data_IF_908014019466
#
_entry.id   IF_908014019466
#
_cell.length_a   1.000
_cell.length_b   1.000
_cell.length_c   1.000
_cell.angle_alpha   90.00
_cell.angle_beta   90.00
_cell.angle_gamma   90.00
#
_symmetry.space_group_name_H-M   'P 1'
#
loop_
_entity.id
_entity.type
_entity.pdbx_description
1 polymer ?
#
# COMPACT_ATOMS: atom_id res chain seq x y z
N UNK A 1 38.28 -19.87 28.54
CA UNK A 1 39.00 -20.15 27.01
C UNK A 1 37.55 -20.66 26.21
N UNK A 2 37.21 -19.88 25.11
CA UNK A 2 36.10 -21.12 24.59
C UNK A 2 36.76 -21.79 23.70
N UNK A 3 36.43 -23.13 23.42
CA UNK A 3 37.22 -24.37 23.45
C UNK A 3 36.99 -24.02 21.63
N UNK A 4 37.45 -25.00 20.51
CA UNK A 4 36.76 -25.15 19.34
C UNK A 4 35.80 -25.39 18.57
N UNK A 5 34.93 -26.16 19.42
CA UNK A 5 33.34 -26.77 19.30
C UNK A 5 32.61 -25.60 19.41
N UNK A 6 32.80 -25.14 20.92
CA UNK A 6 32.21 -24.20 21.26
C UNK A 6 32.21 -22.59 20.30
N UNK A 7 33.48 -22.71 19.43
CA UNK A 7 33.68 -21.41 18.79
C UNK A 7 32.59 -21.80 17.73
N UNK A 8 32.70 -23.11 17.35
CA UNK A 8 32.01 -23.56 15.98
C UNK A 8 30.60 -23.37 16.03
N UNK A 9 29.79 -23.55 17.67
CA UNK A 9 28.70 -23.44 17.67
C UNK A 9 28.25 -21.93 17.68
N UNK A 10 28.84 -21.27 18.11
CA UNK A 10 29.08 -20.03 18.19
C UNK A 10 28.49 -19.25 17.23
N UNK A 11 30.06 -19.60 15.88
CA UNK A 11 29.37 -18.84 14.56
C UNK A 11 28.71 -19.53 13.88
N UNK A 12 27.74 -21.11 14.22
CA UNK A 12 26.59 -21.14 14.01
C UNK A 12 25.39 -20.70 14.21
N UNK A 13 25.10 -20.23 15.54
CA UNK A 13 24.06 -19.97 16.16
C UNK A 13 24.01 -17.98 15.50
N UNK A 14 25.25 -17.64 15.50
CA UNK A 14 25.38 -16.25 15.05
C UNK A 14 24.78 -16.04 13.82
N UNK A 15 25.46 -17.39 12.44
CA UNK A 15 24.87 -17.18 11.44
C UNK A 15 23.42 -17.74 11.19
N UNK A 16 22.92 -18.08 11.35
CA UNK A 16 21.51 -18.93 12.01
C UNK A 16 21.10 -17.71 12.26
N UNK A 17 21.25 -17.14 13.28
CA UNK A 17 20.60 -15.40 13.87
C UNK A 17 20.40 -14.77 12.78
N UNK A 18 21.71 -14.01 12.01
CA UNK A 18 21.75 -13.21 10.78
C UNK A 18 20.86 -13.59 9.76
N UNK A 19 20.75 -15.02 9.32
CA UNK A 19 19.93 -15.49 8.25
C UNK A 19 18.31 -15.29 8.61
N UNK A 20 18.18 -15.92 10.01
CA UNK A 20 16.52 -15.32 10.19
C UNK A 20 16.22 -14.27 10.38
N UNK A 21 17.24 -13.23 11.34
CA UNK A 21 16.99 -11.55 11.27
C UNK A 21 17.46 -10.79 10.18
N UNK A 22 17.25 -11.17 8.96
CA UNK A 22 17.66 -9.84 7.81
C UNK A 22 16.68 -8.82 8.08
N UNK A 23 15.31 -9.19 8.99
CA UNK A 23 14.42 -7.77 9.52
C UNK A 23 15.01 -6.36 10.75
N UNK A 24 16.39 -6.97 11.27
CA UNK A 24 16.35 -6.52 12.10
C UNK A 24 18.18 -6.18 12.16
N UNK A 25 18.52 -5.94 11.37
CA UNK A 25 19.93 -5.25 10.55
C UNK A 25 19.24 -3.93 10.77
N UNK A 26 18.65 -3.77 9.82
CA UNK A 26 17.82 -2.00 10.13
C UNK A 26 17.40 -1.76 11.06
N UNK A 27 17.58 -2.38 12.53
CA UNK A 27 17.40 -1.59 13.77
C UNK A 27 18.78 -1.30 14.23
N UNK A 28 19.91 -1.80 13.51
CA UNK A 28 21.25 -1.06 14.07
C UNK A 28 21.69 -0.52 13.14
N UNK A 29 21.71 -0.49 12.23
CA UNK A 29 22.26 0.26 10.98
C UNK A 29 21.56 2.16 11.24
N UNK A 30 21.89 2.63 11.84
CA UNK A 30 22.32 4.08 11.70
C UNK A 30 20.41 4.92 12.24
N UNK A 31 19.60 4.67 13.40
CA UNK A 31 19.03 4.39 14.29
C UNK A 31 19.30 5.92 15.34
N UNK A 32 20.47 5.94 15.18
CA UNK A 32 20.86 7.39 15.81
C UNK A 32 21.94 8.52 15.27
N UNK A 33 21.62 8.27 14.17
CA UNK A 33 22.17 9.67 12.98
C UNK A 33 20.99 10.28 12.76
N UNK A 34 20.64 11.32 13.54
CA UNK A 34 20.09 12.81 13.56
C UNK A 34 20.24 13.16 12.39
N UNK A 35 19.29 12.78 11.03
CA UNK A 35 19.17 13.91 9.89
C UNK A 35 19.37 14.89 10.48
N UNK A 36 19.94 16.35 9.21
CA UNK A 36 19.21 17.19 9.35
C UNK A 36 18.22 17.56 8.96
N UNK A 37 17.13 18.20 9.37
CA UNK A 37 16.52 18.09 8.37
C UNK A 37 15.72 19.98 8.30
N UNK A 38 16.98 20.97 8.44
CA UNK A 38 16.98 22.05 7.71
C UNK A 38 16.54 22.67 6.41
N UNK A 39 16.68 22.00 5.91
CA UNK A 39 16.39 21.39 4.40
C UNK A 39 14.99 21.77 3.76
N UNK A 40 14.44 22.16 2.98
CA UNK A 40 12.98 21.69 2.32
C UNK A 40 13.29 20.26 2.31
N UNK A 41 11.71 19.73 2.62
CA UNK A 41 11.41 18.37 2.31
C UNK A 41 11.89 17.47 3.45
N UNK A 42 11.45 16.22 3.40
CA UNK A 42 12.22 14.81 4.06
C UNK A 42 13.28 14.72 4.07
N UNK A 43 14.42 14.93 4.73
CA UNK A 43 15.96 14.47 4.64
C UNK A 43 16.43 13.14 5.31
N UNK A 44 14.85 12.53 5.49
CA UNK A 44 15.33 11.04 6.32
C UNK A 44 14.93 10.03 4.69
N UNK A 45 16.13 9.21 4.85
CA UNK A 45 15.73 8.19 3.94
C UNK A 45 14.94 7.09 3.97
N UNK A 46 13.72 7.12 3.63
CA UNK A 46 12.76 6.27 4.26
C UNK A 46 12.97 4.77 3.83
N UNK A 47 13.27 4.44 2.63
CA UNK A 47 14.13 3.16 2.50
C UNK A 47 14.47 1.84 3.10
N UNK A 48 15.58 3.16 3.59
CA UNK A 48 16.52 2.30 4.66
C UNK A 48 15.98 1.29 5.71
N UNK A 49 15.02 2.08 6.13
CA UNK A 49 14.07 0.76 6.59
C UNK A 49 12.59 0.66 6.41
N UNK A 50 12.09 1.11 5.43
CA UNK A 50 10.79 0.51 4.38
C UNK A 50 10.67 0.24 3.32
N UNK A 51 11.72 -1.25 2.92
CA UNK A 51 12.40 -1.24 1.65
C UNK A 51 11.57 -2.04 1.30
N UNK A 52 10.69 -3.62 2.29
CA UNK A 52 9.38 -3.56 1.53
C UNK A 52 8.52 -3.19 0.61
N UNK A 53 8.01 -1.65 1.90
CA UNK A 53 7.06 -1.19 1.31
C UNK A 53 7.64 -0.73 -0.26
N UNK A 54 8.85 -0.30 -0.28
CA UNK A 54 8.97 0.93 -1.45
C UNK A 54 9.04 -0.33 -2.62
N UNK A 55 9.32 -1.78 -2.63
CA UNK A 55 9.22 -2.78 -3.71
C UNK A 55 7.81 -3.34 -3.54
N UNK A 56 6.87 -2.73 -2.49
CA UNK A 56 5.46 -3.28 -3.15
C UNK A 56 4.73 -2.23 -4.10
N UNK A 57 5.32 -0.76 -3.35
CA UNK A 57 4.79 0.38 -4.16
C UNK A 57 5.44 0.31 -5.70
N UNK A 58 6.43 -0.33 -6.20
CA UNK A 58 6.90 -0.03 -7.42
C UNK A 58 6.52 -1.51 -8.38
N UNK A 59 5.77 -2.86 -7.65
CA UNK A 59 5.63 -3.95 -7.97
C UNK A 59 4.30 -3.80 -8.84
N UNK A 60 3.52 -3.18 -8.45
CA UNK A 60 2.01 -2.63 -9.21
C UNK A 60 2.28 -1.68 -10.93
N UNK A 61 3.81 -1.31 -10.78
CA UNK A 61 3.85 -0.75 -11.97
C UNK A 61 2.98 0.71 -12.47
N UNK A 62 2.41 1.31 -11.81
CA UNK A 62 1.79 2.25 -11.82
C UNK A 62 2.16 4.08 -11.15
N UNK A 63 3.05 3.38 -9.96
CA UNK A 63 3.45 4.15 -9.09
C UNK A 63 5.23 4.19 -9.03
N UNK A 64 5.69 3.57 -9.96
CA UNK A 64 7.25 3.20 -10.13
C UNK A 64 7.94 5.28 -10.18
N UNK A 65 7.06 5.99 -10.39
CA UNK A 65 7.74 7.33 -10.63
C UNK A 65 7.23 7.82 -9.51
N UNK A 66 6.56 7.71 -8.39
CA UNK A 66 5.96 8.40 -7.03
C UNK A 66 7.04 7.75 -5.96
N UNK A 67 7.41 8.91 -5.28
CA UNK A 67 8.35 8.83 -4.25
C UNK A 67 7.24 8.62 -2.49
N UNK A 68 7.84 8.13 -1.43
CA UNK A 68 7.04 8.27 -0.52
C UNK A 68 6.86 9.62 -0.17
N UNK A 69 7.48 10.79 0.07
CA UNK A 69 6.78 11.98 0.40
C UNK A 69 5.75 12.13 -0.58
N UNK A 70 5.72 12.13 -1.79
CA UNK A 70 4.23 12.03 -2.43
C UNK A 70 2.83 11.82 -1.59
N UNK A 71 2.89 10.78 -1.53
CA UNK A 71 1.72 10.25 -0.29
C UNK A 71 1.96 10.52 1.02
N UNK A 72 3.44 10.18 1.64
CA UNK A 72 3.52 10.75 2.86
C UNK A 72 3.31 12.66 3.38
N UNK A 73 3.01 12.92 2.52
CA UNK A 73 2.99 14.90 2.50
C UNK A 73 1.74 15.15 2.04
N UNK A 74 1.17 15.28 1.59
CA UNK A 74 0.27 14.74 0.35
C UNK A 74 -1.05 15.49 1.17
N UNK A 75 -1.51 15.12 2.40
CA UNK A 75 -2.75 15.16 3.88
C UNK A 75 -2.53 15.94 4.06
N UNK A 76 -3.55 17.47 4.11
CA UNK A 76 -3.77 18.42 5.05
C UNK A 76 -4.10 17.60 6.47
N UNK A 77 -4.62 16.70 6.66
CA UNK A 77 -5.11 15.99 8.03
C UNK A 77 -4.25 16.07 9.33
N UNK A 78 -2.78 15.46 8.57
CA UNK A 78 -2.01 15.03 9.43
C UNK A 78 -0.88 15.82 9.56
N UNK A 79 -0.47 16.88 8.88
CA UNK A 79 -0.19 18.53 9.61
C UNK A 79 1.42 18.11 9.60
N UNK A 80 2.53 18.33 8.28
CA UNK A 80 3.39 17.92 8.13
C UNK A 80 4.32 18.72 8.26
N UNK A 81 5.57 18.76 9.48
CA UNK A 81 7.14 19.53 10.21
C UNK A 81 6.95 19.75 8.51
N UNK A 82 7.04 21.55 8.55
CA UNK A 82 7.32 22.49 7.40
C UNK A 82 8.47 23.33 7.31
N UNK A 83 9.09 23.82 6.88
CA UNK A 83 10.23 24.79 6.56
C UNK A 83 9.78 25.85 5.74
N UNK A 84 9.37 27.28 5.75
CA UNK A 84 8.98 27.85 4.59
C UNK A 84 9.81 29.25 5.62
N UNK A 85 10.49 29.70 3.95
CA UNK A 85 11.62 31.22 4.91
C UNK A 85 12.15 30.97 5.72
N UNK A 86 12.68 29.98 6.34
CA UNK A 86 13.39 30.10 7.36
C UNK A 86 12.48 29.73 8.94
N UNK A 87 11.70 30.14 8.45
CA UNK A 87 10.73 29.23 9.83
C UNK A 87 10.34 27.56 10.16
N UNK A 88 10.40 27.46 11.10
CA UNK A 88 10.23 25.75 11.15
C UNK A 88 8.80 26.15 12.11
N UNK A 89 7.74 25.07 11.17
CA UNK A 89 6.45 25.02 11.83
C UNK A 89 6.99 23.02 11.98
N UNK A 90 6.98 22.97 13.47
CA UNK A 90 6.25 21.82 14.25
C UNK A 90 5.29 20.59 13.68
N UNK A 91 5.37 19.57 13.00
CA UNK A 91 4.44 19.32 12.56
C UNK A 91 3.74 18.33 13.74
N UNK A 92 2.05 17.99 13.41
CA UNK A 92 1.56 17.68 14.36
C UNK A 92 1.59 15.99 14.45
N UNK A 93 2.15 15.45 12.96
CA UNK A 93 2.08 13.77 12.62
C UNK A 93 3.63 13.44 13.23
N UNK A 94 3.70 12.33 13.66
CA UNK A 94 5.16 11.40 13.53
C UNK A 94 5.64 11.26 12.06
N UNK A 95 7.00 11.55 11.82
CA UNK A 95 7.74 11.36 10.47
C UNK A 95 7.13 9.97 9.78
N UNK A 96 6.67 9.10 10.62
CA UNK A 96 6.58 7.75 9.56
C UNK A 96 5.37 7.12 10.05
N UNK A 97 4.51 7.69 10.74
CA UNK A 97 3.26 6.59 11.36
C UNK A 97 1.98 7.43 10.40
N UNK A 98 2.16 8.20 9.73
CA UNK A 98 0.99 8.48 8.87
C UNK A 98 0.33 7.15 7.94
N UNK A 99 -1.03 6.71 8.09
CA UNK A 99 -1.79 5.89 6.76
C UNK A 99 -2.16 7.10 6.31
N UNK A 100 -1.65 7.09 4.57
CA UNK A 100 -2.50 7.81 3.78
C UNK A 100 -3.33 7.33 2.71
N UNK A 101 -4.52 7.84 2.80
CA UNK A 101 -5.52 7.35 1.99
C UNK A 101 -5.41 6.91 0.56
N UNK A 102 -5.85 6.09 -0.19
CA UNK A 102 -5.58 6.07 -1.47
C UNK A 102 -6.66 7.11 -2.45
N UNK A 103 -7.87 7.51 -1.45
CA UNK A 103 -8.45 8.24 -2.06
C UNK A 103 -8.17 9.76 -1.86
N UNK A 104 -6.96 10.19 -1.60
CA UNK A 104 -6.71 11.13 -1.48
C UNK A 104 -6.40 11.91 -2.44
N UNK A 105 -5.78 10.83 -3.65
CA UNK A 105 -5.43 11.39 -4.95
C UNK A 105 -6.45 10.58 -5.41
N UNK A 106 -6.97 9.47 -5.60
CA UNK A 106 -8.08 8.76 -6.35
C UNK A 106 -9.76 9.15 -5.91
N UNK A 107 -9.89 10.47 -5.55
CA UNK A 107 -11.29 10.47 -5.57
C UNK A 107 -11.49 11.26 -6.14
N UNK A 108 -10.89 11.98 -7.70
CA UNK A 108 -11.18 12.55 -8.55
C UNK A 108 -11.46 14.16 -8.57
N UNK A 109 -11.39 14.43 -7.12
CA UNK A 109 -12.12 16.12 -7.17
C UNK A 109 -10.67 16.89 -7.38
N UNK A 110 -11.45 18.09 -7.36
CA UNK A 110 -9.89 18.99 -7.61
C UNK A 110 -10.20 19.95 -6.02
N UNK A 111 -8.61 20.41 -6.10
CA UNK A 111 -8.51 21.27 -4.54
C UNK A 111 -9.23 22.84 -4.87
N UNK A 112 -10.29 22.97 -3.89
CA UNK A 112 -10.19 22.60 -2.39
C UNK A 112 -10.86 21.78 -1.86
N UNK A 113 -11.61 20.81 -2.79
CA UNK A 113 -12.07 19.86 -2.06
C UNK A 113 -12.21 18.68 -1.70
N UNK A 114 -10.52 18.36 -1.60
CA UNK A 114 -10.13 17.27 -1.04
C UNK A 114 -9.10 17.74 0.43
N UNK A 115 -8.92 17.27 1.09
CA UNK A 115 -7.68 16.91 2.21
C UNK A 115 -6.00 16.99 1.35
N UNK A 116 -5.87 17.18 0.46
CA UNK A 116 -4.76 17.32 -0.59
C UNK A 116 -4.15 18.51 0.15
N UNK A 117 -2.61 18.44 -0.49
CA UNK A 117 -1.77 19.97 -0.38
C UNK A 117 -0.73 19.73 -0.95
N UNK A 118 -0.51 20.58 -1.78
CA UNK A 118 1.01 21.07 -2.30
C UNK A 118 2.38 21.85 -1.01
N UNK A 119 0.95 21.87 0.29
CA UNK A 119 2.15 22.84 1.25
C UNK A 119 3.47 21.93 1.76
N UNK A 120 3.29 21.08 1.78
CA UNK A 120 4.35 20.31 2.22
C UNK A 120 5.21 19.13 1.12
N UNK A 121 4.98 19.19 0.03
CA UNK A 121 5.37 18.83 -1.62
C UNK A 121 6.63 19.50 -1.49
N UNK A 122 7.58 19.20 -2.24
CA UNK A 122 9.04 19.17 -3.01
C UNK A 122 8.48 19.63 -4.05
N UNK A 123 8.95 21.07 -4.68
CA UNK A 123 8.50 21.53 -6.01
C UNK A 123 9.12 20.27 -7.25
N UNK A 124 10.28 20.06 -6.86
CA UNK A 124 10.89 19.20 -7.40
C UNK A 124 10.27 17.52 -8.11
N UNK A 125 9.21 17.29 -7.14
CA UNK A 125 7.97 16.37 -7.20
C UNK A 125 6.91 16.80 -8.08
N UNK A 126 6.54 18.05 -8.71
CA UNK A 126 5.80 18.14 -9.40
C UNK A 126 5.67 17.17 -10.46
N UNK A 127 6.34 16.79 -11.04
CA UNK A 127 6.44 15.75 -13.02
C UNK A 127 5.87 14.56 -12.35
N UNK A 128 6.16 14.13 -10.83
CA UNK A 128 5.63 12.47 -10.53
C UNK A 128 4.10 12.01 -10.30
N UNK A 129 3.76 13.18 -10.28
CA UNK A 129 2.43 13.32 -10.61
C UNK A 129 1.59 14.05 -11.67
N UNK A 130 2.39 15.23 -12.55
CA UNK A 130 1.63 15.67 -13.60
C UNK A 130 1.57 15.68 -14.73
N UNK A 131 2.02 14.41 -15.48
CA UNK A 131 2.91 13.73 -16.37
C UNK A 131 1.94 12.79 -16.96
N UNK A 132 2.02 13.13 -18.44
CA UNK A 132 2.08 14.62 -19.28
C UNK A 132 1.33 15.94 -18.75
N UNK A 133 1.71 16.65 -18.21
CA UNK A 133 1.42 17.79 -18.46
C UNK A 133 0.54 17.97 -20.11
N UNK A 134 -1.37 17.83 -19.73
CA UNK A 134 -2.01 18.86 -18.64
C UNK A 134 -2.91 18.33 -17.92
N UNK A 135 -2.86 16.91 -17.73
CA UNK A 135 -3.98 16.49 -16.77
C UNK A 135 -3.80 16.61 -15.35
N UNK A 136 -4.40 17.77 -15.02
CA UNK A 136 -4.44 18.79 -13.70
C UNK A 136 -5.50 17.56 -12.88
N UNK A 137 -5.74 16.51 -13.31
CA UNK A 137 -7.01 15.93 -12.86
C UNK A 137 -6.62 14.52 -12.01
N UNK A 138 -6.58 14.35 -10.79
CA UNK A 138 -5.60 13.07 -10.06
C UNK A 138 -6.71 11.98 -10.37
N UNK A 139 -5.63 10.73 -11.00
CA UNK A 139 -6.74 9.49 -11.48
C UNK A 139 -7.74 8.82 -10.63
N UNK A 140 -9.39 8.99 -11.41
CA UNK A 140 -10.18 8.93 -10.51
C UNK A 140 -10.33 7.24 -10.31
N UNK A 141 -10.52 6.85 -9.27
CA UNK A 141 -11.06 5.40 -8.92
C UNK A 141 -11.98 5.19 -9.23
N UNK A 142 -12.82 5.25 -10.16
CA UNK A 142 -14.26 5.80 -10.63
C UNK A 142 -15.21 4.22 -10.57
N UNK A 143 -15.94 4.14 -10.96
CA UNK A 143 -17.20 3.11 -10.90
C UNK A 143 -17.64 2.68 -9.26
N UNK A 144 -16.64 3.66 -8.30
CA UNK A 144 -17.22 3.04 -6.95
C UNK A 144 -18.00 4.54 -6.29
N UNK A 145 -18.53 5.07 -7.05
CA UNK A 145 -19.79 6.27 -6.86
C UNK A 145 -18.55 7.20 -5.55
N UNK A 146 -17.39 7.10 -6.02
CA UNK A 146 -16.89 8.09 -5.01
C UNK A 146 -16.17 9.45 -5.36
N UNK A 147 -16.16 9.72 -7.40
CA UNK A 147 -15.90 10.30 -7.25
C UNK A 147 -16.90 11.50 -7.92
N UNK A 148 -16.54 12.90 -8.30
CA UNK A 148 -17.82 13.68 -8.97
C UNK A 148 -18.09 13.39 -10.32
N UNK A 149 -17.63 12.46 -10.83
CA UNK A 149 -18.04 11.97 -11.99
C UNK A 149 -20.01 11.49 -11.69
N UNK A 150 -20.82 12.56 -12.57
CA UNK A 150 -22.58 12.23 -12.65
C UNK A 150 -22.27 10.47 -12.87
N UNK A 151 -21.73 9.94 -13.72
CA UNK A 151 -21.92 8.54 -14.31
C UNK A 151 -21.27 7.76 -13.24
N UNK A 152 -20.16 7.94 -12.40
CA UNK A 152 -19.70 7.29 -11.23
C UNK A 152 -20.94 7.15 -10.51
N UNK A 153 -21.78 5.78 -10.49
CA UNK A 153 -22.92 5.68 -10.05
C UNK A 153 -22.41 4.86 -8.87
N UNK A 154 -21.66 4.05 -8.99
CA UNK A 154 -21.47 2.66 -8.42
C UNK A 154 -21.80 1.14 -9.03
N UNK A 155 -23.29 1.64 -9.64
CA UNK A 155 -24.39 0.62 -9.78
C UNK A 155 -23.67 -0.63 -10.36
N UNK A 156 -22.42 -0.84 -11.20
CA UNK A 156 -21.62 -1.51 -11.99
C UNK A 156 -20.90 -2.10 -11.43
N UNK A 157 -20.24 -1.27 -9.91
CA UNK A 157 -18.76 -2.27 -9.59
C UNK A 157 -19.50 -3.32 -8.61
N UNK A 158 -18.81 -4.34 -9.13
CA UNK A 158 -18.80 -5.84 -8.18
C UNK A 158 -18.47 -5.22 -6.98
N UNK A 159 -17.26 -4.44 -6.72
CA UNK A 159 -16.87 -4.52 -5.52
C UNK A 159 -16.88 -3.25 -4.65
N UNK A 160 -18.10 -2.40 -5.16
CA UNK A 160 -18.77 -1.82 -4.25
C UNK A 160 -19.26 -1.88 -3.07
N UNK A 161 -19.61 -2.41 -2.74
CA UNK A 161 -20.09 -3.23 -1.24
C UNK A 161 -19.06 -2.99 -0.45
N UNK A 162 -17.59 -4.22 -0.83
CA UNK A 162 -16.62 -3.83 -0.33
C UNK A 162 -15.76 -3.03 0.25
N UNK A 163 -15.48 -1.91 -1.04
CA UNK A 163 -14.87 -0.43 -0.54
C UNK A 163 -15.79 0.03 0.58
N UNK A 164 -17.41 0.02 0.25
CA UNK A 164 -18.18 0.81 1.19
C UNK A 164 -17.60 0.20 2.61
N UNK A 165 -17.47 -1.02 2.59
CA UNK A 165 -17.65 -1.42 4.13
C UNK A 165 -16.20 -0.93 4.49
N UNK A 166 -14.96 -1.51 3.96
CA UNK A 166 -13.56 -0.78 4.14
C UNK A 166 -14.05 0.48 4.56
N UNK A 167 -14.99 1.42 4.20
CA UNK A 167 -15.01 2.85 4.59
C UNK A 167 -15.28 3.11 5.76
N UNK A 168 -16.57 2.17 6.19
CA UNK A 168 -17.42 2.28 7.14
C UNK A 168 -17.04 1.64 8.60
N UNK A 169 -16.17 1.00 8.22
CA UNK A 169 -15.41 -0.03 9.40
C UNK A 169 -14.94 1.44 10.60
N UNK A 170 -15.18 1.74 11.12
CA UNK A 170 -14.69 2.42 12.89
C UNK A 170 -13.72 1.82 13.55
N UNK A 171 -13.18 0.82 12.80
CA UNK A 171 -12.09 -0.35 13.36
C UNK A 171 -11.52 -0.68 12.20
N UNK A 172 -10.64 -0.29 11.28
CA UNK A 172 -10.26 -0.65 9.90
C UNK A 172 -8.50 -0.58 10.31
N UNK A 173 -8.22 -1.25 9.49
CA UNK A 173 -6.31 -1.92 9.64
C UNK A 173 -6.24 -0.97 8.89
N UNK A 174 -6.75 0.06 8.59
CA UNK A 174 -6.31 1.12 7.32
C UNK A 174 -7.00 1.95 7.02
N UNK A 175 -6.91 3.35 6.59
CA UNK A 175 -7.76 4.48 6.84
C UNK A 175 -8.49 4.29 5.30
N UNK A 176 -10.07 4.48 5.92
CA UNK A 176 -10.65 4.54 4.34
C UNK A 176 -10.89 3.56 3.56
N UNK A 177 -10.99 3.72 2.19
CA UNK A 177 -10.70 2.44 1.58
C UNK A 177 -9.61 1.72 1.00
N UNK A 178 -8.42 2.16 1.37
CA UNK A 178 -7.48 1.58 1.65
C UNK A 178 -7.11 -0.25 1.47
N UNK A 179 -7.84 -0.99 2.82
CA UNK A 179 -8.26 -1.77 2.71
C UNK A 179 -8.70 -2.87 1.47
N UNK A 180 -9.80 -2.14 1.04
CA UNK A 180 -10.46 -2.78 -0.23
C UNK A 180 -9.50 -3.10 -1.77
N UNK A 181 -8.90 -1.46 -2.03
CA UNK A 181 -7.91 -0.84 -2.94
C UNK A 181 -6.73 -2.06 -2.97
N UNK A 182 -6.16 -2.33 -1.47
CA UNK A 182 -4.64 -3.03 -1.12
C UNK A 182 -4.93 -4.51 -1.55
N UNK A 183 -6.58 -4.93 -0.81
CA UNK A 183 -6.62 -6.70 -1.44
C UNK A 183 -6.49 -6.36 -2.83
N UNK A 184 -6.67 -5.96 -3.85
CA UNK A 184 -6.72 -6.10 -5.21
C UNK A 184 -5.56 -5.81 -6.11
N UNK A 185 -5.33 -4.32 -5.52
CA UNK A 185 -4.00 -3.69 -6.31
C UNK A 185 -2.73 -3.51 -5.77
N UNK A 186 -2.51 -4.39 -4.86
CA UNK A 186 -0.98 -4.70 -4.60
C UNK A 186 -1.29 -6.58 -4.45
N UNK A 187 0.40 -6.57 -4.58
CA UNK A 187 1.01 -8.06 -4.56
C UNK A 187 0.42 -8.80 -3.71
N UNK A 188 -0.68 -8.61 -2.29
CA UNK A 188 -0.90 -9.06 -1.44
C UNK A 188 -1.83 -10.41 -1.92
N UNK A 189 -1.49 -11.54 -1.33
CA UNK A 189 -2.57 -13.05 -1.15
C UNK A 189 -3.20 -12.80 -0.12
N UNK A 190 -4.82 -12.20 -0.86
CA UNK A 190 -5.82 -12.21 -0.47
C UNK A 190 -6.77 -13.70 -0.11
N UNK A 191 -6.90 -14.10 1.23
CA UNK A 191 -7.13 -15.49 1.48
C UNK A 191 -9.00 -14.93 1.92
N UNK A 192 -10.00 -15.71 0.94
CA UNK A 192 -10.97 -15.08 1.43
C UNK A 192 -11.93 -16.34 1.88
N UNK A 193 -12.50 -16.49 2.76
CA UNK A 193 -13.22 -17.42 3.76
C UNK A 193 -14.68 -17.18 3.55
N UNK A 194 -15.34 -17.65 3.14
CA UNK A 194 -16.65 -17.68 2.61
C UNK A 194 -17.55 -19.43 3.11
N UNK A 195 -18.53 -19.09 4.10
CA UNK A 195 -19.54 -20.51 4.42
C UNK A 195 -20.81 -20.53 3.39
N UNK A 196 -20.32 -21.66 2.68
CA UNK A 196 -22.09 -21.94 1.70
C UNK A 196 -22.37 -23.19 2.56
N UNK A 197 -24.59 -22.76 3.02
CA UNK A 197 -24.95 -23.67 3.19
C UNK A 197 -25.75 -25.06 2.13
N UNK A 198 -25.51 -24.97 0.83
CA UNK A 198 -26.04 -25.38 0.28
C UNK A 198 -25.14 -26.00 -1.29
N UNK A 199 -24.72 -25.12 -1.93
CA UNK A 199 -23.34 -25.62 -3.24
C UNK A 199 -22.85 -24.42 -3.61
N UNK A 200 -21.39 -24.64 -3.39
CA UNK A 200 -20.05 -23.31 -4.05
C UNK A 200 -19.83 -24.06 -5.48
N UNK A 201 -20.63 -23.21 -6.60
CA UNK A 201 -19.49 -23.59 -7.90
C UNK A 201 -18.93 -22.52 -8.11
N UNK A 202 -17.60 -22.73 -8.59
CA UNK A 202 -16.66 -21.28 -8.85
C UNK A 202 -16.83 -22.04 -10.43
N UNK A 203 -17.22 -21.24 -11.15
CA UNK A 203 -16.67 -21.22 -12.83
C UNK A 203 -15.89 -20.12 -13.11
N UNK A 204 -14.81 -20.04 -13.43
CA UNK A 204 -14.03 -19.03 -14.24
C UNK A 204 -14.24 -19.17 -15.52
N UNK A 205 -14.67 -18.04 -16.44
CA UNK A 205 -14.72 -18.35 -17.92
C UNK A 205 -13.87 -17.17 -17.87
N UNK A 206 -12.61 -17.58 -18.57
CA UNK A 206 -11.41 -16.80 -18.40
C UNK A 206 -11.29 -16.57 -20.31
N UNK A 207 -11.70 -15.26 -20.81
CA UNK A 207 -11.29 -14.01 -21.70
C UNK A 207 -10.31 -13.05 -21.72
N UNK A 208 -9.25 -12.92 -21.64
CA UNK A 208 -8.80 -11.80 -21.55
C UNK A 208 -7.25 -11.29 -21.96
N UNK A 209 -7.33 -10.31 -22.60
CA UNK A 209 -5.66 -9.68 -23.18
C UNK A 209 -6.04 -7.97 -22.88
N UNK A 210 -4.56 -7.14 -22.97
CA UNK A 210 -2.59 -7.96 -23.19
C UNK A 210 -2.72 -7.68 -21.47
N UNK A 211 -2.03 -7.76 -20.70
CA UNK A 211 -1.25 -9.16 -20.93
C UNK A 211 -1.58 -10.18 -19.85
N UNK A 212 -2.28 -11.56 -20.03
CA UNK A 212 -2.10 -12.58 -19.19
C UNK A 212 -2.93 -12.33 -17.93
N UNK A 213 -4.27 -12.92 -18.35
CA UNK A 213 -4.81 -13.76 -17.10
C UNK A 213 -4.20 -15.21 -16.68
N UNK A 214 -3.59 -15.77 -15.45
CA UNK A 214 -3.32 -17.01 -15.27
C UNK A 214 -4.05 -17.78 -13.77
N UNK A 215 -5.41 -18.38 -13.85
CA UNK A 215 -5.67 -19.32 -12.74
C UNK A 215 -5.31 -20.28 -12.98
N UNK A 216 -4.82 -20.83 -11.85
CA UNK A 216 -4.33 -22.29 -11.86
C UNK A 216 -5.00 -22.74 -10.17
N UNK A 217 -5.59 -23.51 -10.46
CA UNK A 217 -6.47 -24.48 -9.18
C UNK A 217 -5.95 -25.73 -8.87
N UNK A 218 -4.46 -25.53 -8.17
CA UNK A 218 -3.12 -26.21 -7.63
C UNK A 218 -4.28 -27.64 -7.09
N UNK A 219 -5.71 -27.30 -6.58
CA UNK A 219 -5.81 -28.53 -5.56
C UNK A 219 -7.38 -28.10 -5.00
N UNK A 220 -8.34 -28.89 -5.08
CA UNK A 220 -9.75 -28.41 -4.50
C UNK A 220 -9.60 -29.64 -3.29
N UNK A 221 -9.04 -29.60 -2.42
CA UNK A 221 -9.73 -30.80 -1.17
C UNK A 221 -10.78 -30.31 -0.65
N UNK A 222 -11.58 -31.29 -0.26
CA UNK A 222 -12.85 -31.18 0.92
C UNK A 222 -12.05 -31.45 2.03
N UNK A 223 -12.55 -30.49 3.10
CA UNK A 223 -12.31 -31.27 4.99
C UNK A 223 -13.16 -31.81 5.19
N UNK A 224 -14.60 -31.52 4.36
CA UNK A 224 -15.76 -32.29 5.91
C UNK A 224 -17.38 -32.58 4.69
N UNK A 225 -17.14 -33.28 3.36
CA UNK A 225 -17.89 -33.85 2.79
C UNK A 225 -18.23 -35.09 3.14
N UNK A 226 -19.62 -35.97 2.68
CA UNK A 226 -19.96 -37.26 2.46
C UNK A 226 -19.76 -37.39 1.24
N UNK A 227 -19.95 -37.00 0.14
CA UNK A 227 -19.43 -37.73 -1.12
C UNK A 227 -18.52 -36.57 -1.43
N UNK A 228 -17.65 -35.90 -2.37
CA UNK A 228 -16.69 -35.39 -3.32
C UNK A 228 -16.51 -36.15 -4.45
N UNK A 229 -17.17 -35.23 -5.74
CA UNK A 229 -17.13 -35.89 -7.27
C UNK A 229 -16.14 -34.82 -8.20
N UNK A 230 -14.87 -34.84 -8.17
CA UNK A 230 -14.32 -33.95 -9.06
C UNK A 230 -14.61 -34.23 -10.64
N UNK A 231 -15.55 -33.46 -11.37
CA UNK A 231 -15.52 -33.73 -12.84
C UNK A 231 -14.51 -32.63 -13.11
N UNK A 232 -13.50 -33.46 -13.75
CA UNK A 232 -12.60 -32.85 -15.42
C UNK A 232 -13.56 -33.04 -16.38
N UNK A 233 -13.60 -32.22 -17.32
CA UNK A 233 -14.04 -31.92 -18.81
C UNK A 233 -11.99 -32.32 -19.34
#
# INVERSE_FOLDING_TARGET
>A
MINLKQMFLIIAVLSAVAVAMTHTVTLFSGQHSWYNLSGSGSNVPCLKCHEDIGDELIAGGVHTSIDCECCHRASKMVGYAASEAGQAEPGQGAHSASTEECMLCHNGRRMPETNFTHYYLNSSSCLQCHNPVPAILAAAAGGFGLTPDLYDTGTKAAHRSFVLEAMIADGSLMAGANEACIACHTTIKANISFNVSTEAKITVNNVYNDSYSYWDVTGITPTNYISYTEVKE
#
